data_IF_776965945398
#
_entry.id   IF_776965945398
#
_cell.length_a   1.000
_cell.length_b   1.000
_cell.length_c   1.000
_cell.angle_alpha   90.00
_cell.angle_beta   90.00
_cell.angle_gamma   90.00
#
_symmetry.space_group_name_H-M   'P 1'
#
loop_
_entity.id
_entity.type
_entity.pdbx_description
1 polymer ?
#
# COMPACT_ATOMS: atom_id res chain seq x y z
N UNK A 1 19.32 -9.23 10.32
CA UNK A 1 20.12 -9.96 8.71
C UNK A 1 21.32 -9.37 9.01
N UNK A 2 22.16 -10.45 8.92
CA UNK A 2 23.72 -9.71 8.20
C UNK A 2 23.61 -9.85 6.84
N UNK A 3 23.93 -8.76 6.23
CA UNK A 3 24.05 -8.59 4.96
C UNK A 3 25.74 -8.35 4.63
N UNK A 4 26.47 -8.66 5.69
CA UNK A 4 28.25 -8.15 5.26
C UNK A 4 28.67 -9.39 3.90
N UNK A 5 29.18 -8.48 3.25
CA UNK A 5 29.65 -8.97 2.29
C UNK A 5 28.89 -9.73 0.99
N UNK A 6 27.48 -9.35 1.05
CA UNK A 6 26.64 -9.56 0.48
C UNK A 6 26.44 -8.56 -0.99
N UNK A 7 26.59 -9.18 -2.28
CA UNK A 7 26.87 -8.29 -3.65
C UNK A 7 25.32 -8.12 -4.37
N UNK A 8 23.94 -9.24 -3.74
CA UNK A 8 23.31 -9.10 -4.50
C UNK A 8 22.19 -9.43 -3.56
N UNK A 9 21.09 -9.35 -4.09
CA UNK A 9 20.00 -10.21 -3.39
C UNK A 9 18.52 -10.66 -3.92
N UNK A 10 18.75 -12.13 -3.78
CA UNK A 10 16.63 -12.17 -4.73
C UNK A 10 15.81 -12.69 -3.87
N UNK A 11 14.63 -12.07 -3.69
CA UNK A 11 13.85 -11.94 -3.10
C UNK A 11 12.48 -12.53 -4.33
N UNK A 12 11.76 -13.63 -3.78
CA UNK A 12 11.05 -14.01 -3.83
C UNK A 12 9.66 -13.93 -3.71
N UNK A 13 8.27 -14.21 -4.00
CA UNK A 13 6.98 -13.78 -3.79
C UNK A 13 6.06 -14.36 -4.78
N UNK A 14 4.84 -14.68 -4.35
CA UNK A 14 3.77 -15.21 -4.81
C UNK A 14 3.28 -14.65 -5.70
N UNK A 15 3.11 -13.26 -5.38
CA UNK A 15 2.54 -11.88 -5.65
C UNK A 15 3.91 -10.59 -5.63
N UNK A 16 3.24 -9.78 -6.57
CA UNK A 16 4.09 -8.88 -6.25
C UNK A 16 3.68 -7.55 -5.10
N UNK A 17 2.46 -7.49 -5.37
CA UNK A 17 1.32 -7.11 -4.25
C UNK A 17 0.62 -7.57 -3.38
N UNK A 18 -0.20 -7.15 -2.09
CA UNK A 18 -0.69 -7.41 -1.34
C UNK A 18 0.68 -7.35 -0.07
N UNK A 19 1.21 -6.31 0.05
CA UNK A 19 1.69 -5.89 1.16
C UNK A 19 0.82 -5.13 2.27
N UNK A 20 1.12 -6.34 3.33
CA UNK A 20 0.07 -6.07 4.32
C UNK A 20 0.14 -5.59 5.98
N UNK A 21 1.30 -6.04 5.99
CA UNK A 21 2.44 -5.75 7.69
C UNK A 21 3.21 -4.46 7.13
N UNK A 22 2.59 -3.22 8.15
CA UNK A 22 2.91 -1.85 7.56
C UNK A 22 4.16 -1.93 8.43
N UNK A 23 4.93 -2.59 9.84
CA UNK A 23 5.61 -2.51 10.38
C UNK A 23 6.87 -3.30 9.60
N UNK A 24 6.82 -4.44 9.32
CA UNK A 24 7.34 -5.72 8.69
C UNK A 24 8.30 -5.20 7.37
N UNK A 25 6.94 -4.40 6.60
CA UNK A 25 7.43 -3.76 5.31
C UNK A 25 8.69 -2.75 5.18
N UNK A 26 7.54 -1.63 6.22
CA UNK A 26 8.58 -0.35 5.88
C UNK A 26 10.04 -0.42 6.46
N UNK A 27 10.18 -1.55 7.39
CA UNK A 27 11.26 -1.61 8.16
C UNK A 27 12.15 -2.65 7.29
N UNK A 28 12.20 -3.45 6.44
CA UNK A 28 12.58 -4.36 5.11
C UNK A 28 13.05 -3.46 4.25
N UNK A 29 12.06 -2.32 3.67
CA UNK A 29 12.56 -1.21 2.85
C UNK A 29 13.30 0.19 3.18
N UNK A 30 13.17 0.20 4.92
CA UNK A 30 14.25 1.11 5.16
C UNK A 30 15.84 0.36 5.41
N UNK A 31 15.86 -1.06 5.29
CA UNK A 31 17.18 -1.58 5.70
C UNK A 31 17.57 -1.79 4.06
N UNK A 32 16.29 -3.00 2.92
CA UNK A 32 17.11 -2.62 1.81
C UNK A 32 17.53 -1.53 1.01
N UNK A 33 16.83 -0.33 1.41
CA UNK A 33 17.29 1.26 0.30
C UNK A 33 18.84 1.58 1.51
N UNK A 34 18.93 1.48 2.82
CA UNK A 34 20.46 1.44 2.68
C UNK A 34 21.57 0.89 2.44
N UNK A 35 21.07 -0.54 2.50
CA UNK A 35 21.68 -1.21 1.88
C UNK A 35 22.30 -1.07 0.73
N UNK A 36 21.32 -0.80 -0.59
CA UNK A 36 21.02 -0.35 -1.79
C UNK A 36 22.52 0.90 -1.59
N UNK A 37 22.20 2.02 -1.07
CA UNK A 37 22.74 3.03 -0.67
C UNK A 37 24.42 3.53 -0.40
N UNK A 38 24.49 1.98 0.43
CA UNK A 38 26.58 2.21 0.97
C UNK A 38 26.76 1.51 -0.68
N UNK A 39 26.36 0.67 -1.44
CA UNK A 39 27.26 0.77 -2.60
C UNK A 39 26.44 0.53 -4.14
N UNK A 40 26.54 1.21 -4.87
CA UNK A 40 25.89 1.00 -6.63
C UNK A 40 26.04 0.03 -7.41
N UNK A 41 27.18 -0.86 -6.74
CA UNK A 41 27.46 -2.11 -7.37
C UNK A 41 26.23 -3.16 -6.96
N UNK A 42 25.70 -2.89 -5.56
CA UNK A 42 24.32 -3.99 -5.08
C UNK A 42 23.46 -3.95 -5.66
N UNK A 43 22.90 -5.29 -5.79
CA UNK A 43 21.95 -5.52 -6.68
C UNK A 43 20.38 -6.36 -5.57
N UNK A 44 19.43 -5.94 -6.16
CA UNK A 44 18.29 -6.91 -5.60
C UNK A 44 17.24 -7.50 -7.02
N UNK A 45 16.82 -8.34 -6.76
CA UNK A 45 15.76 -9.40 -7.92
C UNK A 45 15.07 -9.58 -6.96
N UNK A 46 13.55 -8.82 -7.93
CA UNK A 46 12.12 -9.28 -7.18
C UNK A 46 12.25 -10.46 -8.11
N UNK A 47 11.34 -11.50 -7.36
CA UNK A 47 11.39 -12.37 -7.85
C UNK A 47 9.77 -12.89 -7.97
N UNK A 48 9.22 -12.88 -8.79
CA UNK A 48 7.51 -12.76 -9.00
C UNK A 48 6.96 -13.93 -10.24
N UNK A 49 5.84 -14.83 -9.81
CA UNK A 49 4.73 -15.64 -10.85
C UNK A 49 4.84 -14.85 -12.02
N UNK A 50 4.52 -15.50 -13.48
CA UNK A 50 4.22 -15.02 -14.54
C UNK A 50 3.12 -14.42 -14.59
N UNK A 51 1.83 -14.86 -14.11
CA UNK A 51 0.39 -14.81 -13.84
C UNK A 51 0.22 -13.82 -12.58
N UNK A 52 1.28 -13.19 -12.25
CA UNK A 52 1.45 -12.37 -11.22
C UNK A 52 0.16 -10.73 -12.19
N UNK A 53 -0.27 -10.12 -11.24
CA UNK A 53 -0.59 -8.72 -11.60
C UNK A 53 0.33 -7.59 -11.74
N UNK A 54 0.93 -7.14 -12.71
CA UNK A 54 1.94 -6.21 -12.53
C UNK A 54 1.43 -4.72 -13.07
N UNK A 55 0.07 -4.32 -13.21
CA UNK A 55 -0.58 -2.95 -13.57
C UNK A 55 -1.03 -2.21 -12.18
N UNK A 56 -1.46 -3.49 -10.93
CA UNK A 56 -1.32 -2.38 -9.70
C UNK A 56 -2.80 -2.60 -9.06
N UNK A 57 -3.83 -3.20 -10.17
CA UNK A 57 -5.32 -3.75 -10.03
C UNK A 57 -5.42 -4.07 -8.18
N UNK A 58 -4.57 -5.19 -7.86
CA UNK A 58 -4.70 -5.58 -6.55
C UNK A 58 -3.42 -5.17 -5.21
N UNK A 59 -2.85 -3.88 -5.66
CA UNK A 59 -1.76 -3.27 -4.84
C UNK A 59 -2.58 -2.42 -3.64
N UNK A 60 -2.21 -2.49 -2.72
CA UNK A 60 -2.83 -1.81 -1.31
C UNK A 60 -1.84 -0.53 -1.46
N UNK A 61 -2.64 0.70 -0.55
CA UNK A 61 -2.15 1.77 -0.55
C UNK A 61 -0.88 1.58 0.36
N UNK A 62 -0.21 0.31 1.28
CA UNK A 62 1.20 0.03 1.84
C UNK A 62 2.44 -0.04 0.73
N UNK A 63 1.61 -1.06 -0.43
CA UNK A 63 2.66 -1.11 -2.09
C UNK A 63 2.50 0.42 -2.47
N UNK A 64 1.86 1.20 -2.85
CA UNK A 64 2.16 2.35 -3.15
C UNK A 64 3.19 3.63 -2.37
N UNK A 65 2.91 3.34 -1.57
CA UNK A 65 4.25 4.11 -0.62
C UNK A 65 5.74 2.96 -0.81
N UNK A 66 5.82 1.58 -0.58
CA UNK A 66 6.46 0.60 -0.90
C UNK A 66 7.52 1.21 -2.71
N UNK A 67 6.50 1.28 -3.43
CA UNK A 67 7.01 1.96 -5.13
C UNK A 67 7.50 3.27 -4.66
N UNK A 68 6.89 4.13 -4.53
CA UNK A 68 7.96 5.28 -4.48
C UNK A 68 8.63 5.57 -4.01
N UNK A 69 9.06 5.03 -2.64
CA UNK A 69 10.24 4.58 -2.06
C UNK A 69 11.48 3.99 -2.92
N UNK A 70 11.32 3.01 -3.82
CA UNK A 70 12.19 2.12 -4.87
C UNK A 70 12.30 2.00 -5.98
N UNK A 71 11.47 2.84 -6.46
CA UNK A 71 11.78 3.36 -8.08
C UNK A 71 12.86 3.61 -8.76
N UNK A 72 13.32 4.54 -8.02
CA UNK A 72 14.88 5.22 -8.32
C UNK A 72 15.60 3.77 -8.06
N UNK A 73 15.58 2.72 -7.16
CA UNK A 73 16.71 1.58 -7.87
C UNK A 73 16.34 1.12 -8.97
N UNK A 74 15.07 1.07 -9.37
CA UNK A 74 14.63 0.44 -10.90
C UNK A 74 15.28 1.01 -11.88
N UNK A 75 14.99 2.31 -11.45
CA UNK A 75 15.54 3.39 -12.85
C UNK A 75 17.08 3.43 -12.74
N UNK A 76 18.14 3.07 -11.86
CA UNK A 76 19.38 3.52 -11.89
C UNK A 76 19.97 1.99 -11.95
N UNK A 77 19.23 1.07 -12.14
CA UNK A 77 19.44 -0.81 -12.18
C UNK A 77 19.76 -1.06 -10.99
N UNK A 78 19.91 -0.69 -9.67
CA UNK A 78 20.21 -1.30 -8.95
C UNK A 78 18.90 -2.49 -7.90
N UNK A 79 17.46 -2.29 -8.76
CA UNK A 79 16.68 -3.58 -8.67
C UNK A 79 16.08 -3.68 -10.13
N UNK A 80 15.52 -4.96 -10.39
CA UNK A 80 14.72 -5.56 -11.16
C UNK A 80 14.43 -6.26 -10.95
N UNK A 81 12.39 -6.63 -11.79
CA UNK A 81 11.83 -7.55 -11.25
C UNK A 81 12.30 -8.49 -12.21
N UNK A 82 11.72 -9.95 -11.91
CA UNK A 82 12.02 -11.30 -12.48
C UNK A 82 10.51 -11.74 -12.44
N UNK A 83 10.72 -12.90 -13.95
CA UNK A 83 9.39 -13.77 -13.71
C UNK A 83 9.66 -14.99 -13.96
N UNK A 84 8.72 -16.19 -12.84
CA UNK A 84 9.51 -17.41 -12.93
C UNK A 84 7.89 -17.74 -13.38
N UNK A 85 7.74 -19.57 -13.83
CA UNK A 85 7.01 -20.67 -13.78
C UNK A 85 6.34 -20.77 -11.88
N UNK A 86 4.90 -20.00 -11.95
CA UNK A 86 4.39 -20.76 -10.16
C UNK A 86 4.57 -21.67 -9.51
N UNK A 87 4.79 -22.68 -9.96
CA UNK A 87 5.50 -24.25 -9.86
C UNK A 87 6.81 -24.28 -9.71
N UNK A 88 7.61 -23.45 -10.59
CA UNK A 88 8.94 -23.33 -10.04
C UNK A 88 8.97 -22.73 -8.96
N UNK A 89 8.54 -21.23 -8.92
CA UNK A 89 8.18 -20.48 -7.61
C UNK A 89 8.06 -20.87 -6.25
N UNK A 90 6.93 -22.02 -6.51
CA UNK A 90 6.69 -22.15 -5.29
C UNK A 90 7.89 -23.19 -4.24
N UNK A 91 8.46 -23.65 -4.89
CA UNK A 91 9.80 -24.16 -4.20
C UNK A 91 11.31 -23.36 -4.08
N UNK A 92 11.20 -21.89 -4.40
CA UNK A 92 12.10 -21.34 -4.19
C UNK A 92 12.28 -20.74 -2.58
N UNK A 93 13.31 -20.17 -1.97
CA UNK A 93 13.70 -19.61 -1.10
C UNK A 93 13.26 -18.31 -1.20
N UNK A 94 12.39 -17.86 -0.09
CA UNK A 94 11.96 -16.20 0.01
C UNK A 94 12.82 -15.51 -0.16
N UNK A 95 14.43 -15.69 0.10
CA UNK A 95 15.53 -14.55 -0.42
C UNK A 95 16.71 -15.37 -0.48
N UNK A 96 17.12 -15.12 -1.08
CA UNK A 96 18.60 -15.75 -1.58
C UNK A 96 19.59 -14.26 -1.10
N UNK A 97 20.67 -14.45 0.16
CA UNK A 97 21.73 -13.56 -0.39
C UNK A 97 23.22 -13.97 -0.96
N UNK A 98 23.34 -13.34 -1.72
CA UNK A 98 24.60 -13.87 -2.66
C UNK A 98 26.03 -13.28 -2.51
N UNK A 99 27.15 -14.41 -1.97
CA UNK A 99 28.46 -13.48 -1.14
C UNK A 99 29.44 -13.80 -2.30
N UNK A 100 30.34 -13.86 -1.78
CA UNK A 100 31.78 -14.23 -2.61
C UNK A 100 32.03 -15.61 -1.92
N UNK A 101 31.37 -16.16 -1.21
CA UNK A 101 32.07 -17.33 -0.55
C UNK A 101 30.71 -18.32 -0.95
N UNK A 102 29.56 -18.15 -1.25
CA UNK A 102 28.50 -18.90 -1.22
C UNK A 102 27.04 -18.75 -1.38
N UNK A 103 26.22 -18.98 -1.02
CA UNK A 103 24.65 -18.36 -0.83
C UNK A 103 24.35 -18.53 0.64
N UNK A 104 23.42 -17.92 0.94
CA UNK A 104 22.34 -18.13 2.73
C UNK A 104 21.07 -17.91 1.51
N UNK A 105 20.38 -19.09 1.55
CA UNK A 105 18.91 -19.07 1.04
C UNK A 105 18.10 -19.58 2.42
N UNK A 106 17.14 -18.40 2.80
CA UNK A 106 16.39 -17.95 4.04
C UNK A 106 14.87 -18.64 3.15
N UNK A 107 14.32 -20.20 3.86
CA UNK A 107 13.01 -20.89 2.96
C UNK A 107 12.08 -20.69 4.37
N UNK A 108 10.88 -20.92 3.43
CA UNK A 108 9.87 -20.44 4.16
C UNK A 108 8.36 -20.36 3.14
N UNK A 109 7.30 -20.61 4.01
CA UNK A 109 5.97 -20.73 3.73
C UNK A 109 5.98 -19.38 2.13
N UNK A 110 5.60 -19.67 1.14
CA UNK A 110 5.31 -18.57 -0.02
C UNK A 110 4.00 -18.10 -0.22
N UNK A 111 2.80 -19.13 0.73
CA UNK A 111 1.77 -18.38 -0.14
C UNK A 111 0.88 -17.79 0.32
N UNK A 112 0.25 -16.39 -0.30
CA UNK A 112 0.07 -15.16 -0.08
C UNK A 112 1.22 -13.96 0.22
N UNK A 113 2.18 -14.24 -0.31
CA UNK A 113 3.54 -13.96 -0.15
C UNK A 113 3.61 -12.37 -0.31
N UNK A 114 3.74 -11.21 -0.77
CA UNK A 114 4.07 -10.39 -1.89
C UNK A 114 6.02 -10.54 -1.21
N UNK A 115 6.71 -9.92 -2.53
CA UNK A 115 8.13 -9.85 -2.42
C UNK A 115 8.27 -8.65 -1.70
N UNK A 116 6.87 -7.29 -2.11
CA UNK A 116 7.17 -6.45 -0.78
C UNK A 116 7.23 -6.28 0.69
N UNK A 117 6.04 -7.31 0.82
CA UNK A 117 5.68 -7.41 2.26
C UNK A 117 6.40 -7.45 3.36
N UNK A 118 7.98 -7.76 3.44
CA UNK A 118 8.90 -8.39 3.66
C UNK A 118 9.51 -9.77 3.53
N UNK A 119 10.62 -9.71 2.98
CA UNK A 119 11.05 -10.77 2.53
C UNK A 119 11.87 -11.84 3.27
N UNK A 120 12.11 -11.37 5.38
CA UNK A 120 11.76 -12.06 5.64
C UNK A 120 10.43 -12.84 6.72
N UNK A 121 9.28 -12.35 5.89
CA UNK A 121 7.82 -12.49 6.66
C UNK A 121 7.74 -14.31 6.32
N UNK A 122 7.28 -15.06 6.75
CA UNK A 122 7.07 -16.65 7.04
C UNK A 122 8.05 -17.54 7.03
N UNK A 123 9.37 -16.80 6.86
CA UNK A 123 10.56 -17.43 6.81
C UNK A 123 10.77 -18.25 7.96
N UNK A 124 11.06 -20.28 8.02
CA UNK A 124 11.20 -21.17 9.03
C UNK A 124 12.65 -21.31 9.41
N UNK A 125 13.30 -21.27 8.26
CA UNK A 125 15.03 -21.73 8.43
C UNK A 125 16.07 -21.21 7.59
N UNK A 126 17.07 -21.48 7.64
CA UNK A 126 18.08 -20.85 6.94
C UNK A 126 19.27 -22.03 6.00
N UNK A 127 19.68 -22.21 4.80
CA UNK A 127 20.05 -22.95 4.54
C UNK A 127 21.36 -22.50 4.06
N UNK A 128 22.89 -22.86 4.26
CA UNK A 128 24.03 -22.30 3.32
C UNK A 128 24.37 -23.59 2.81
N UNK A 129 24.79 -22.93 1.09
CA UNK A 129 24.82 -23.14 -0.21
C UNK A 129 26.41 -22.72 -0.69
N UNK A 130 26.76 -23.73 -2.01
CA UNK A 130 27.43 -23.30 -2.50
C UNK A 130 26.75 -23.20 -3.30
N UNK A 131 27.69 -22.28 -4.51
CA UNK A 131 27.03 -21.35 -6.00
C UNK A 131 26.43 -22.62 -6.65
N UNK A 132 26.89 -23.44 -7.37
CA UNK A 132 26.49 -24.62 -7.81
C UNK A 132 25.77 -25.55 -7.25
N UNK A 133 25.16 -25.60 -6.06
CA UNK A 133 24.25 -26.02 -5.59
C UNK A 133 22.93 -25.61 -4.90
N UNK A 134 23.01 -24.29 -5.23
CA UNK A 134 21.65 -22.88 -5.08
C UNK A 134 20.60 -23.05 -6.18
N UNK A 135 19.46 -22.97 -5.78
CA UNK A 135 18.37 -22.99 -6.02
C UNK A 135 18.65 -22.54 -7.41
N UNK A 136 18.87 -21.09 -7.14
CA UNK A 136 18.83 -19.91 -8.68
C UNK A 136 19.73 -20.37 -9.77
N UNK A 137 21.07 -21.04 -9.13
CA UNK A 137 21.54 -22.02 -9.97
C UNK A 137 21.19 -23.10 -10.74
N UNK A 138 20.11 -23.89 -10.57
CA UNK A 138 19.61 -24.66 -10.69
C UNK A 138 18.06 -24.46 -11.60
N UNK A 139 17.82 -22.93 -11.81
CA UNK A 139 16.60 -22.77 -12.52
C UNK A 139 16.72 -21.47 -13.24
N UNK A 140 17.95 -20.62 -13.49
CA UNK A 140 18.18 -19.64 -13.72
C UNK A 140 17.61 -19.38 -14.98
N UNK A 141 17.70 -20.61 -16.30
CA UNK A 141 17.34 -21.09 -17.49
C UNK A 141 16.14 -20.76 -18.26
N UNK A 142 15.03 -20.36 -17.02
CA UNK A 142 13.71 -20.06 -17.19
C UNK A 142 13.16 -18.77 -16.44
N UNK A 143 14.07 -18.22 -15.82
CA UNK A 143 13.76 -16.76 -15.09
C UNK A 143 13.64 -15.46 -16.35
N UNK A 144 12.57 -14.89 -16.58
CA UNK A 144 12.77 -13.94 -17.59
C UNK A 144 13.18 -12.37 -16.65
N UNK A 145 13.53 -11.73 -17.08
CA UNK A 145 13.64 -10.03 -16.91
C UNK A 145 12.10 -9.01 -17.43
N UNK A 146 11.65 -8.50 -16.15
CA UNK A 146 10.46 -7.68 -16.70
C UNK A 146 11.14 -6.22 -17.00
N UNK A 147 10.79 -5.20 -17.78
CA UNK A 147 11.89 -3.92 -17.64
C UNK A 147 10.50 -3.04 -16.76
N UNK A 148 11.26 -1.85 -15.96
CA UNK A 148 10.07 -0.82 -15.63
C UNK A 148 8.47 -1.37 -14.96
N UNK A 149 8.63 -2.33 -14.21
CA UNK A 149 7.76 -2.75 -13.54
C UNK A 149 7.19 -1.66 -12.20
N UNK A 150 8.14 -1.36 -11.61
CA UNK A 150 7.71 -0.27 -10.42
C UNK A 150 7.53 0.77 -11.13
N UNK A 151 8.73 1.67 -11.87
CA UNK A 151 8.26 2.40 -12.70
C UNK A 151 7.23 3.03 -13.37
N UNK A 152 6.83 2.06 -14.31
CA UNK A 152 5.38 1.45 -14.74
C UNK A 152 3.99 1.94 -13.66
N UNK A 153 4.18 1.41 -12.83
CA UNK A 153 3.37 1.58 -11.61
C UNK A 153 3.15 2.60 -11.24
N UNK A 154 4.77 3.39 -10.62
CA UNK A 154 5.19 4.83 -10.21
C UNK A 154 3.98 6.01 -11.14
N UNK A 155 4.78 5.78 -11.96
CA UNK A 155 4.35 6.83 -13.20
C UNK A 155 2.56 6.74 -12.96
N UNK A 156 1.71 6.10 -12.80
CA UNK A 156 0.50 6.23 -12.33
C UNK A 156 0.07 6.84 -11.39
N UNK A 157 0.83 6.90 -10.09
CA UNK A 157 0.64 7.46 -8.53
C UNK A 157 1.18 9.35 -8.28
N UNK A 158 0.05 9.87 -8.27
CA UNK A 158 0.21 11.14 -8.22
C UNK A 158 0.70 11.21 -6.19
N UNK A 159 1.68 11.64 -5.87
CA UNK A 159 2.03 11.74 -4.56
C UNK A 159 1.98 13.05 -4.09
N UNK A 160 1.31 13.63 -3.21
CA UNK A 160 1.06 15.32 -2.78
C UNK A 160 1.39 15.08 -1.02
N UNK A 161 2.33 16.26 -1.00
CA UNK A 161 3.06 15.95 0.57
C UNK A 161 3.05 17.10 0.96
N UNK A 162 2.47 17.07 1.86
CA UNK A 162 2.40 18.15 2.99
C UNK A 162 3.12 18.13 4.71
N UNK A 163 3.31 19.42 4.75
CA UNK A 163 4.16 19.77 5.78
C UNK A 163 3.45 20.45 6.41
N UNK A 164 3.83 20.22 7.92
CA UNK A 164 2.97 21.05 8.96
C UNK A 164 3.25 22.90 8.36
N UNK A 165 1.85 23.47 8.60
CA UNK A 165 1.71 24.59 8.31
C UNK A 165 1.17 24.48 6.62
N UNK A 166 1.69 23.80 5.88
CA UNK A 166 1.04 24.15 4.74
C UNK A 166 -0.34 24.12 3.98
N UNK A 167 -0.59 25.14 3.06
CA UNK A 167 -1.91 25.39 2.55
C UNK A 167 -2.35 23.91 2.46
N UNK A 168 -3.63 23.82 2.16
CA UNK A 168 -4.23 22.08 1.86
C UNK A 168 -5.22 22.69 0.76
N UNK A 169 -5.22 22.71 -0.48
CA UNK A 169 -6.02 22.70 -1.77
C UNK A 169 -6.59 21.48 -2.15
N UNK A 170 -7.38 21.00 -1.19
CA UNK A 170 -8.69 20.16 -1.43
C UNK A 170 -9.13 20.32 -2.13
N UNK A 171 -9.20 21.04 -3.43
CA UNK A 171 -9.92 21.04 -4.81
C UNK A 171 -9.16 20.44 -5.31
N UNK A 172 -7.88 21.19 -5.54
CA UNK A 172 -6.69 20.28 -6.15
C UNK A 172 -6.54 18.75 -6.03
N UNK A 173 -6.30 18.42 -4.64
CA UNK A 173 -6.73 16.85 -4.10
C UNK A 173 -7.22 16.08 -4.65
N UNK A 174 -8.41 16.52 -5.03
CA UNK A 174 -9.88 15.98 -5.12
C UNK A 174 -10.51 16.33 -6.87
N UNK A 175 -9.37 16.77 -7.43
CA UNK A 175 -9.85 17.31 -8.99
C UNK A 175 -10.27 16.29 -9.57
N UNK A 176 -10.06 15.04 -9.81
CA UNK A 176 -10.56 14.16 -10.34
C UNK A 176 -12.22 14.12 -10.09
N UNK A 177 -12.74 14.46 -8.75
CA UNK A 177 -14.47 13.88 -8.57
C UNK A 177 -14.86 15.30 -8.45
N UNK A 178 -14.29 16.32 -8.46
CA UNK A 178 -14.83 17.76 -8.20
C UNK A 178 -15.95 17.73 -9.51
N UNK A 179 -17.24 18.15 -8.73
CA UNK A 179 -18.29 18.40 -9.60
C UNK A 179 -18.97 17.08 -10.10
N UNK A 180 -18.64 15.89 -9.92
CA UNK A 180 -18.70 14.26 -9.96
C UNK A 180 -20.13 14.02 -8.96
N UNK A 181 -20.81 12.97 -9.42
CA UNK A 181 -21.38 12.10 -8.29
C UNK A 181 -20.75 11.14 -8.11
N UNK A 182 -20.64 10.69 -7.12
CA UNK A 182 -19.50 9.91 -6.38
C UNK A 182 -20.17 8.70 -5.05
N UNK A 183 -20.17 6.91 -5.32
CA UNK A 183 -20.39 6.53 -3.97
C UNK A 183 -18.53 6.79 -3.36
N UNK A 184 -18.63 6.60 -2.25
CA UNK A 184 -17.33 6.88 -1.57
C UNK A 184 -17.09 5.75 0.05
N UNK A 185 -16.28 5.34 -0.67
CA UNK A 185 -15.46 4.40 0.35
C UNK A 185 -14.59 4.30 1.34
N UNK A 186 -14.98 4.73 2.82
CA UNK A 186 -13.58 5.29 3.37
C UNK A 186 -13.31 4.04 4.44
N UNK A 187 -11.72 4.05 4.39
CA UNK A 187 -11.09 2.96 5.82
C UNK A 187 -10.27 4.04 6.42
N UNK A 188 -10.16 4.38 7.74
CA UNK A 188 -9.27 4.62 8.24
C UNK A 188 -9.76 4.28 10.05
N UNK A 189 -8.95 3.46 10.75
CA UNK A 189 -8.74 2.76 12.30
C UNK A 189 -9.36 3.70 12.73
N UNK A 190 -8.80 5.09 12.84
CA UNK A 190 -9.25 6.21 13.61
C UNK A 190 -10.23 6.92 13.32
N UNK A 191 -10.96 6.84 11.85
CA UNK A 191 -11.42 7.99 11.64
C UNK A 191 -13.09 8.16 12.13
N UNK A 192 -13.88 7.78 13.12
CA UNK A 192 -14.99 8.37 14.10
C UNK A 192 -14.32 7.76 15.24
N UNK A 193 -13.13 7.11 15.58
CA UNK A 193 -13.32 6.73 17.62
C UNK A 193 -13.13 7.62 18.60
N UNK A 194 -12.66 8.86 18.23
CA UNK A 194 -12.84 9.91 19.20
C UNK A 194 -13.08 10.86 18.76
N UNK A 195 -13.87 12.02 19.66
CA UNK A 195 -14.84 13.55 19.33
C UNK A 195 -13.99 14.07 18.17
N UNK A 196 -12.82 14.41 18.12
CA UNK A 196 -11.84 14.76 17.29
C UNK A 196 -11.72 14.93 15.96
N UNK A 197 -11.56 12.73 15.83
CA UNK A 197 -11.79 12.35 14.53
C UNK A 197 -13.30 12.93 13.98
N UNK A 198 -14.60 12.54 14.80
CA UNK A 198 -15.50 12.41 13.82
C UNK A 198 -15.59 14.11 13.45
N UNK A 199 -15.13 15.53 14.47
CA UNK A 199 -14.99 16.85 13.54
C UNK A 199 -14.34 16.65 12.47
N UNK A 200 -13.28 15.84 12.75
CA UNK A 200 -12.53 15.78 11.01
C UNK A 200 -13.06 15.40 9.70
N UNK A 201 -13.99 14.13 10.02
CA UNK A 201 -14.58 13.48 9.41
C UNK A 201 -15.90 14.05 8.79
N UNK A 202 -16.26 14.87 9.29
CA UNK A 202 -17.48 16.04 9.43
C UNK A 202 -16.49 16.80 8.14
N UNK A 203 -15.95 17.76 8.24
CA UNK A 203 -15.17 19.06 7.88
C UNK A 203 -14.52 18.19 6.41
N UNK A 204 -14.07 16.97 6.55
CA UNK A 204 -13.86 16.37 5.20
C UNK A 204 -14.89 16.27 4.05
N UNK A 205 -16.23 15.88 4.83
CA UNK A 205 -17.43 15.68 3.77
C UNK A 205 -17.88 16.78 3.92
N UNK A 206 -17.81 17.71 4.30
CA UNK A 206 -18.09 19.24 3.79
C UNK A 206 -17.49 20.13 3.03
N UNK A 207 -16.03 19.47 3.30
CA UNK A 207 -15.10 19.78 1.90
C UNK A 207 -15.37 19.59 0.71
N UNK A 208 -15.43 18.13 0.60
CA UNK A 208 -16.12 17.41 -0.68
C UNK A 208 -17.67 18.11 -1.31
N UNK A 209 -18.56 18.37 0.09
CA UNK A 209 -19.37 19.09 -0.75
C UNK A 209 -19.57 20.14 -1.35
N UNK A 210 -18.34 21.40 -0.57
CA UNK A 210 -18.12 23.25 -1.23
C UNK A 210 -17.78 22.72 -2.59
N UNK A 211 -16.80 21.13 -2.68
CA UNK A 211 -16.15 21.94 -4.15
C UNK A 211 -17.13 20.84 -5.04
N UNK A 212 -17.91 20.44 -4.48
CA UNK A 212 -19.43 20.17 -5.41
C UNK A 212 -19.49 19.11 -5.85
N UNK A 213 -18.44 17.72 -4.96
CA UNK A 213 -18.75 16.63 -5.12
C UNK A 213 -20.09 15.41 -4.15
N UNK A 214 -20.66 15.29 -4.95
CA UNK A 214 -22.03 15.06 -4.06
C UNK A 214 -21.81 13.36 -4.13
N UNK A 215 -21.85 12.94 -3.00
CA UNK A 215 -21.94 11.59 -2.45
C UNK A 215 -23.09 11.11 -2.57
N UNK A 216 -23.33 9.91 -2.85
CA UNK A 216 -24.41 9.05 -3.34
C UNK A 216 -24.35 8.13 -1.91
N UNK A 217 -23.83 6.89 -1.90
CA UNK A 217 -23.46 6.38 -0.86
C UNK A 217 -22.00 6.95 -0.21
N UNK A 218 -22.09 6.71 1.36
CA UNK A 218 -20.86 6.90 1.94
C UNK A 218 -20.59 5.14 2.45
N UNK A 219 -19.71 4.45 2.74
CA UNK A 219 -19.22 3.32 2.84
C UNK A 219 -18.47 3.81 4.08
N UNK A 220 -18.39 3.43 4.85
CA UNK A 220 -17.28 3.66 6.42
C UNK A 220 -16.71 2.82 7.21
N UNK A 221 -15.72 2.31 6.97
CA UNK A 221 -14.62 1.15 7.99
C UNK A 221 -14.07 1.99 9.07
N UNK A 222 -14.46 1.33 10.04
CA UNK A 222 -13.46 2.35 11.36
C UNK A 222 -12.76 1.26 12.40
N UNK A 223 -12.10 1.36 13.43
CA UNK A 223 -11.77 0.36 14.37
C UNK A 223 -12.40 0.35 15.81
N UNK A 224 -13.73 0.11 16.21
CA UNK A 224 -14.69 0.30 17.05
C UNK A 224 -13.46 0.15 18.46
N UNK A 225 -12.57 -0.56 18.45
CA UNK A 225 -12.02 -0.88 19.71
C UNK A 225 -10.59 0.11 20.05
N UNK A 226 -10.45 1.26 19.32
CA UNK A 226 -9.96 2.42 19.29
C UNK A 226 -10.47 3.10 19.95
N UNK A 227 -12.01 3.60 20.67
CA UNK A 227 -12.68 3.82 21.49
C UNK A 227 -13.40 2.95 22.42
N UNK A 228 -12.51 2.30 23.46
CA UNK A 228 -13.33 1.11 24.65
C UNK A 228 -13.99 1.68 25.21
N UNK A 229 -14.54 2.92 25.42
CA UNK A 229 -15.84 3.95 25.93
C UNK A 229 -17.54 3.67 25.47
N UNK A 230 -17.49 3.16 23.77
CA UNK A 230 -18.42 3.18 23.31
C UNK A 230 -18.03 2.21 22.21
N UNK A 231 -19.22 1.43 22.13
CA UNK A 231 -19.75 0.35 21.48
C UNK A 231 -19.23 0.75 20.03
N UNK A 232 -19.49 0.26 19.02
CA UNK A 232 -20.05 0.28 17.42
C UNK A 232 -20.88 1.48 17.11
N UNK A 233 -21.84 0.63 17.80
CA UNK A 233 -23.39 0.86 17.54
C UNK A 233 -23.06 2.98 18.15
N UNK A 234 -23.31 3.09 19.03
CA UNK A 234 -23.12 4.44 19.84
C UNK A 234 -22.04 4.92 19.54
N UNK A 235 -21.04 4.62 18.43
CA UNK A 235 -20.14 5.67 17.53
C UNK A 235 -21.00 5.98 16.06
N UNK A 236 -21.28 4.80 16.22
CA UNK A 236 -21.90 5.23 14.42
C UNK A 236 -23.63 6.19 14.90
N UNK A 237 -24.02 6.02 15.86
CA UNK A 237 -25.30 7.21 16.05
C UNK A 237 -25.00 8.46 16.32
N UNK A 238 -23.63 8.37 17.18
CA UNK A 238 -23.01 9.92 17.13
C UNK A 238 -22.41 10.45 16.11
N UNK A 239 -22.12 9.20 15.33
CA UNK A 239 -21.90 10.14 13.52
C UNK A 239 -23.00 10.51 13.06
N UNK A 240 -23.66 9.54 13.29
CA UNK A 240 -25.16 9.93 12.43
C UNK A 240 -25.62 11.25 12.76
N UNK A 241 -25.73 11.72 13.93
CA UNK A 241 -26.13 12.83 14.69
C UNK A 241 -25.36 13.91 14.26
N UNK A 242 -23.97 13.64 14.48
CA UNK A 242 -23.29 14.96 13.77
C UNK A 242 -23.56 15.27 12.33
N UNK A 243 -23.89 14.21 11.44
CA UNK A 243 -23.77 14.24 10.19
C UNK A 243 -25.66 14.91 9.72
N UNK A 244 -26.25 14.63 10.62
CA UNK A 244 -28.15 14.74 10.09
C UNK A 244 -28.61 16.28 9.68
N UNK A 245 -28.88 16.20 8.90
CA UNK A 245 -29.26 17.41 8.30
C UNK A 245 -28.69 18.39 7.35
N UNK A 246 -27.13 18.19 6.89
CA UNK A 246 -26.34 18.67 6.54
C UNK A 246 -26.51 18.23 4.92
N UNK A 247 -26.85 16.98 4.42
CA UNK A 247 -27.11 17.12 3.00
C UNK A 247 -25.57 16.78 2.65
N UNK A 248 -24.82 16.14 3.26
CA UNK A 248 -23.36 15.52 2.47
C UNK A 248 -23.31 14.30 2.02
N UNK A 249 -24.48 13.54 2.37
CA UNK A 249 -24.52 12.24 1.22
C UNK A 249 -25.83 11.76 0.97
N UNK A 250 -26.25 10.87 0.23
CA UNK A 250 -27.83 9.80 0.40
C UNK A 250 -27.87 8.96 1.01
N UNK A 251 -27.03 7.68 0.99
CA UNK A 251 -26.94 6.81 2.59
C UNK A 251 -25.52 6.68 3.05
N UNK A 252 -25.96 6.50 4.22
CA UNK A 252 -24.73 6.05 4.88
C UNK A 252 -24.79 4.46 5.42
N UNK A 253 -23.74 3.57 5.02
CA UNK A 253 -23.12 2.44 5.60
C UNK A 253 -22.46 2.47 6.35
N UNK A 254 -22.27 1.82 7.27
CA UNK A 254 -21.23 1.66 8.62
C UNK A 254 -20.87 -0.08 8.34
N UNK A 255 -19.87 -0.24 8.06
CA UNK A 255 -19.33 -1.98 8.28
C UNK A 255 -18.02 -1.55 9.10
N UNK A 256 -18.00 -1.69 10.58
CA UNK A 256 -17.02 -1.43 11.73
C UNK A 256 -16.02 -2.74 11.80
N UNK A 257 -14.72 -2.45 11.84
CA UNK A 257 -14.07 -3.62 11.47
C UNK A 257 -14.20 -4.72 12.66
N UNK A 258 -14.42 -6.24 12.57
CA UNK A 258 -14.74 -7.13 13.17
C UNK A 258 -13.14 -7.32 14.16
N UNK A 259 -13.08 -7.18 15.04
CA UNK A 259 -11.90 -7.79 15.69
C UNK A 259 -11.00 -9.10 15.57
N UNK A 260 -12.03 -9.70 14.12
CA UNK A 260 -11.29 -10.97 13.60
C UNK A 260 -10.27 -10.56 12.58
N UNK A 261 -10.54 -9.00 11.65
CA UNK A 261 -9.59 -8.07 11.04
C UNK A 261 -8.44 -7.72 11.76
N UNK A 262 -7.56 -8.89 12.33
CA UNK A 262 -6.41 -8.55 12.57
C UNK A 262 -5.52 -7.38 12.25
N UNK A 263 -5.69 -6.88 10.93
CA UNK A 263 -4.44 -6.17 10.63
C UNK A 263 -5.68 -4.88 10.03
N UNK A 264 -6.46 -4.76 10.58
CA UNK A 264 -6.77 -2.85 9.80
C UNK A 264 -6.03 -1.85 10.26
N UNK A 265 -5.17 -1.39 9.15
CA UNK A 265 -3.92 -0.52 9.22
C UNK A 265 -4.43 0.57 8.14
N UNK A 266 -5.21 0.11 6.90
CA UNK A 266 -5.52 1.18 6.08
C UNK A 266 -5.87 1.79 6.26
N UNK A 267 -5.68 3.28 5.66
CA UNK A 267 -5.94 4.41 5.77
C UNK A 267 -6.34 5.33 3.99
N UNK A 268 -7.07 5.14 3.59
CA UNK A 268 -7.32 5.62 2.19
C UNK A 268 -9.41 5.90 1.69
N UNK A 269 -9.26 6.86 1.16
CA UNK A 269 -10.56 7.03 0.14
C UNK A 269 -10.91 6.57 -0.97
N UNK A 270 -11.69 6.05 -1.56
CA UNK A 270 -11.83 5.25 -2.44
C UNK A 270 -12.94 6.19 -3.17
N UNK A 271 -12.94 6.37 -4.45
CA UNK A 271 -14.15 7.18 -4.80
C UNK A 271 -14.37 6.83 -6.27
N UNK A 272 -16.21 6.09 -6.49
CA UNK A 272 -16.51 5.39 -8.08
C UNK A 272 -17.56 6.46 -8.27
N UNK A 273 -17.41 6.97 -9.63
CA UNK A 273 -18.24 7.67 -10.06
C UNK A 273 -19.66 6.77 -10.51
N UNK A 274 -20.48 7.31 -10.06
CA UNK A 274 -22.40 6.78 -10.43
C UNK A 274 -22.91 7.83 -11.36
N UNK A 275 -22.77 9.47 -11.84
CA UNK A 275 -23.07 10.28 -12.94
C UNK A 275 -23.15 9.73 -14.32
N UNK A 276 -23.77 10.22 -15.09
CA UNK A 276 -23.72 9.71 -16.61
C UNK A 276 -22.60 10.39 -17.32
N UNK A 277 -21.52 10.78 -16.74
CA UNK A 277 -20.13 11.11 -17.38
C UNK A 277 -19.28 9.63 -17.54
N UNK A 278 -17.92 9.98 -18.04
CA UNK A 278 -17.33 8.48 -17.80
C UNK A 278 -16.48 7.84 -16.69
N UNK A 279 -16.93 6.83 -16.89
CA UNK A 279 -16.53 6.19 -15.41
C UNK A 279 -15.03 6.16 -15.19
N UNK A 280 -14.92 6.54 -13.78
CA UNK A 280 -13.52 6.61 -13.22
C UNK A 280 -13.35 6.06 -11.76
N UNK A 281 -12.74 5.36 -11.47
CA UNK A 281 -12.41 5.27 -9.98
C UNK A 281 -11.24 5.83 -9.89
N UNK A 282 -11.00 6.30 -8.38
CA UNK A 282 -9.90 7.17 -7.64
C UNK A 282 -9.89 6.66 -6.09
N UNK A 283 -8.73 6.47 -6.24
CA UNK A 283 -7.97 5.92 -4.79
C UNK A 283 -6.90 7.08 -4.06
N UNK A 284 -7.09 7.22 -3.02
CA UNK A 284 -6.31 8.35 -2.23
C UNK A 284 -6.14 7.34 -0.82
N UNK A 285 -4.41 7.08 -0.96
CA UNK A 285 -4.29 6.65 0.63
C UNK A 285 -3.46 7.31 0.84
N UNK A 286 -3.54 7.19 1.97
CA UNK A 286 -3.21 8.81 3.40
C UNK A 286 -2.34 8.33 4.46
N UNK A 287 -1.61 8.81 4.26
CA UNK A 287 -0.72 7.92 5.56
C UNK A 287 -0.81 8.04 6.77
N UNK A 288 -1.07 8.89 7.04
CA UNK A 288 -1.66 9.17 8.10
C UNK A 288 -3.33 9.70 8.86
N UNK A 289 -3.69 9.02 8.00
CA UNK A 289 -5.61 9.43 7.96
C UNK A 289 -5.92 10.62 7.60
N UNK A 290 -7.21 10.52 7.55
CA UNK A 290 -8.33 11.91 7.41
C UNK A 290 -7.99 12.88 8.50
N UNK A 291 -7.65 12.20 10.14
CA UNK A 291 -7.33 13.14 10.83
C UNK A 291 -6.48 14.13 10.99
N UNK A 292 -5.48 13.95 10.18
CA UNK A 292 -4.08 14.39 9.58
C UNK A 292 -4.46 15.19 8.17
N UNK A 293 -5.19 14.26 7.13
CA UNK A 293 -4.98 15.33 6.12
C UNK A 293 -6.34 16.34 6.20
N UNK A 294 -6.96 16.25 7.55
CA UNK A 294 -7.83 17.40 7.22
C UNK A 294 -6.95 18.56 8.74
N UNK A 295 -5.57 18.55 9.35
CA UNK A 295 -5.15 19.30 10.55
C UNK A 295 -4.15 19.69 9.86
N UNK A 296 -4.28 21.36 9.13
CA UNK A 296 -2.83 21.47 8.74
C UNK A 296 -1.61 21.22 9.43
N UNK A 297 -1.85 21.84 10.75
CA UNK A 297 -0.48 21.56 11.30
C UNK A 297 -0.04 20.50 11.79
N UNK A 298 -0.59 19.70 11.17
CA UNK A 298 0.21 18.13 10.47
C UNK A 298 0.42 17.80 9.81
N UNK A 299 2.08 16.87 9.27
CA UNK A 299 2.27 16.06 8.56
C UNK A 299 1.29 15.14 7.83
N UNK A 300 1.03 15.23 6.41
CA UNK A 300 0.24 14.23 5.65
C UNK A 300 0.93 14.43 3.80
N UNK A 301 1.03 12.69 3.87
CA UNK A 301 1.44 12.21 2.26
C UNK A 301 -0.17 11.45 2.02
N UNK A 302 -0.21 11.75 0.47
CA UNK A 302 -1.44 11.37 -0.44
C UNK A 302 -0.50 10.53 -1.13
N UNK A 303 -1.02 8.97 -1.75
CA UNK A 303 -0.94 8.85 -2.88
C UNK A 303 -2.04 8.72 -3.28
N UNK A 304 -2.52 9.16 -5.21
CA UNK A 304 -3.83 9.05 -5.61
C UNK A 304 -3.22 8.27 -7.01
N UNK A 305 -4.20 7.24 -7.40
CA UNK A 305 -4.19 6.31 -8.08
C UNK A 305 -5.81 6.69 -9.31
N UNK A 306 -5.53 6.69 -10.35
CA UNK A 306 -7.00 6.98 -10.94
C UNK A 306 -7.26 6.09 -12.12
N UNK A 307 -8.24 5.06 -12.01
CA UNK A 307 -8.71 4.19 -13.38
C UNK A 307 -10.01 4.63 -13.92
N UNK A 308 -9.48 4.62 -15.35
CA UNK A 308 -10.59 5.25 -16.04
C UNK A 308 -10.80 3.95 -16.68
N UNK A 309 -12.10 3.38 -16.73
CA UNK A 309 -12.60 2.36 -17.24
C UNK A 309 -13.36 3.03 -18.69
#
# INVERSE_FOLDING_TARGET
>A
MRLENASSLVIAGDTLWGAFDLEAATSSLRALRRWLDEDRRRKVELLIPEDTDRVGATATGLDRRLVDGLVEYERNGQMSVYAADSGRLARAPRMIVIKSEGMDEFWGEMDHTSVLGGPLSGVSHLGRTAPQDSWIHANIGGIRRLDGVLDTFNARIRKIDYRPGDPRDHAQLFEAIVDREVDLHVEDPWCIARPANRERFEALLTTLHRIGVKVGRLNLVWQPGNCPELDARAQSELLSRLLSGKGLYRELRFDPADHRRKHFHDRFIEAVTIDCLSPLEVRYDITSGIDNLMARQKECIVFMTIDRH
#
